data_IF_372657510122
#
_entry.id   IF_372657510122
#
_cell.length_a   1.000
_cell.length_b   1.000
_cell.length_c   1.000
_cell.angle_alpha   90.00
_cell.angle_beta   90.00
_cell.angle_gamma   90.00
#
_symmetry.space_group_name_H-M   'P 1'
#
loop_
_entity.id
_entity.type
_entity.pdbx_description
1 polymer ?
#
# COMPACT_ATOMS: atom_id res chain seq x y z
N UNK A 1 -52.80 2.75 14.15
CA UNK A 1 -51.82 3.15 13.87
C UNK A 1 -50.93 2.38 13.22
N UNK A 2 -50.60 2.79 11.82
CA UNK A 2 -49.57 2.27 11.44
C UNK A 2 -47.92 2.47 12.06
N UNK A 3 -47.30 1.87 12.34
CA UNK A 3 -45.86 2.19 12.69
C UNK A 3 -44.95 2.09 11.90
N UNK A 4 -44.31 3.77 12.06
CA UNK A 4 -43.34 4.02 10.65
C UNK A 4 -42.23 3.61 11.31
N UNK A 5 -41.45 2.45 10.56
CA UNK A 5 -40.10 2.45 11.13
C UNK A 5 -38.50 2.94 10.37
N UNK A 6 -37.97 3.93 10.81
CA UNK A 6 -37.02 4.37 9.90
C UNK A 6 -35.80 3.54 10.27
N UNK A 7 -35.23 3.19 9.14
CA UNK A 7 -34.30 2.39 9.12
C UNK A 7 -33.01 3.61 8.68
N UNK A 8 -32.01 3.20 9.93
CA UNK A 8 -30.64 3.82 10.03
C UNK A 8 -29.75 3.95 8.60
N UNK A 9 -29.47 4.72 7.97
CA UNK A 9 -28.64 4.44 6.93
C UNK A 9 -27.40 4.12 6.37
N UNK A 10 -27.38 3.25 6.41
CA UNK A 10 -25.31 2.61 6.23
C UNK A 10 -24.67 3.51 5.31
N UNK A 11 -23.93 4.08 6.05
CA UNK A 11 -22.88 5.01 5.75
C UNK A 11 -22.07 3.76 4.95
N UNK A 12 -21.68 4.00 3.65
CA UNK A 12 -20.63 2.82 3.07
C UNK A 12 -19.58 3.27 3.72
N UNK A 13 -18.75 2.17 4.06
CA UNK A 13 -17.10 2.51 4.23
C UNK A 13 -16.25 2.95 3.00
N UNK A 14 -15.62 3.76 3.00
CA UNK A 14 -15.21 4.51 1.77
C UNK A 14 -13.94 3.95 1.01
N UNK A 15 -14.56 2.74 0.25
CA UNK A 15 -12.99 1.84 0.08
C UNK A 15 -12.54 2.66 -1.10
N UNK A 16 -12.09 3.60 -0.89
CA UNK A 16 -11.02 4.56 -1.48
C UNK A 16 -9.89 3.85 -2.54
N UNK A 17 -10.49 3.09 -3.49
CA UNK A 17 -9.00 2.57 -4.46
C UNK A 17 -8.28 2.01 -4.15
N UNK A 18 -7.89 0.77 -3.79
CA UNK A 18 -7.02 -0.26 -3.95
C UNK A 18 -5.96 -0.34 -5.19
N UNK A 19 -5.33 -1.72 -4.89
CA UNK A 19 -4.37 -1.96 -6.48
C UNK A 19 -5.30 -2.61 -7.34
N UNK A 20 -6.72 -3.04 -6.98
CA UNK A 20 -7.49 -3.55 -7.88
C UNK A 20 -7.98 -2.84 -8.57
N UNK A 21 -7.89 -1.51 -8.04
CA UNK A 21 -8.62 -0.89 -9.25
C UNK A 21 -7.48 0.12 -9.84
N UNK A 22 -6.12 -0.35 -9.76
CA UNK A 22 -5.05 0.54 -10.02
C UNK A 22 -5.22 0.05 -11.87
N UNK A 23 -4.22 1.75 -12.32
CA UNK A 23 -3.95 1.45 -13.93
C UNK A 23 -2.99 -0.36 -14.01
N UNK A 24 -2.66 -0.86 -15.00
CA UNK A 24 -1.95 -1.92 -15.08
C UNK A 24 -0.66 -1.75 -15.09
N UNK A 25 -0.03 -0.53 -15.39
CA UNK A 25 1.37 0.02 -14.93
C UNK A 25 1.56 -0.25 -13.40
N UNK A 26 0.84 0.52 -12.87
CA UNK A 26 0.70 0.55 -11.40
C UNK A 26 0.81 -0.36 -11.07
N UNK A 27 -0.27 -1.54 -11.01
CA UNK A 27 -0.66 -2.96 -10.42
C UNK A 27 0.76 -4.10 -10.52
N UNK A 28 1.21 -3.78 -11.99
CA UNK A 28 2.60 -4.20 -12.09
C UNK A 28 3.74 -3.93 -11.11
N UNK A 29 3.78 -2.36 -10.83
CA UNK A 29 4.91 -1.94 -10.00
C UNK A 29 4.49 -2.27 -8.60
N UNK A 30 3.30 -2.62 -8.03
CA UNK A 30 2.99 -3.32 -6.89
C UNK A 30 3.42 -4.20 -6.60
N UNK A 31 3.35 -4.93 -7.97
CA UNK A 31 3.67 -6.46 -7.87
C UNK A 31 5.07 -6.45 -7.71
N UNK A 32 5.94 -5.79 -8.27
CA UNK A 32 7.69 -5.87 -8.11
C UNK A 32 7.80 -5.67 -6.97
N UNK A 33 7.74 -4.52 -6.67
CA UNK A 33 7.61 -3.90 -5.32
C UNK A 33 7.23 -4.56 -4.24
N UNK A 34 5.92 -6.15 -3.69
CA UNK A 34 5.60 -6.89 -3.27
C UNK A 34 6.46 -8.47 -3.27
N UNK A 35 7.15 -8.29 -4.46
CA UNK A 35 8.43 -9.68 -4.43
C UNK A 35 9.17 -9.15 -4.12
N UNK A 36 9.85 -7.99 -4.50
CA UNK A 36 11.04 -7.18 -3.52
C UNK A 36 11.01 -6.91 -1.87
N UNK A 37 9.87 -6.92 -1.07
CA UNK A 37 9.68 -6.58 0.04
C UNK A 37 9.74 -8.13 0.90
N UNK A 38 9.13 -8.63 -0.01
CA UNK A 38 8.71 -10.51 0.57
C UNK A 38 10.09 -10.86 0.80
N UNK A 39 11.34 -10.71 0.09
CA UNK A 39 12.38 -10.98 0.11
C UNK A 39 13.48 -10.58 0.72
N UNK A 40 13.19 -8.89 0.96
CA UNK A 40 14.38 -8.25 1.73
C UNK A 40 13.55 -8.59 3.57
N UNK A 41 12.20 -8.59 3.94
CA UNK A 41 11.66 -8.67 5.13
C UNK A 41 11.63 -10.27 5.74
N UNK A 42 11.34 -10.68 4.81
CA UNK A 42 11.35 -12.22 5.34
C UNK A 42 12.49 -12.84 5.45
N UNK A 43 13.27 -12.59 4.71
CA UNK A 43 14.81 -13.14 4.58
C UNK A 43 15.17 -13.10 5.90
N UNK A 44 16.03 -14.37 6.35
CA UNK A 44 16.77 -13.97 7.76
C UNK A 44 17.87 -14.39 7.17
N UNK A 45 18.32 -14.37 5.85
CA UNK A 45 19.57 -14.28 5.42
C UNK A 45 20.08 -12.70 4.62
N UNK A 46 21.78 -12.74 5.41
CA UNK A 46 22.01 -11.49 4.79
C UNK A 46 22.50 -11.56 3.39
N UNK A 47 22.49 -12.49 2.38
CA UNK A 47 23.07 -12.33 1.10
C UNK A 47 23.00 -11.50 -0.25
N UNK A 48 23.48 -11.69 -1.00
CA UNK A 48 23.45 -10.55 -2.52
C UNK A 48 21.99 -10.80 -2.83
N UNK A 49 21.15 -11.78 -2.78
CA UNK A 49 19.66 -11.72 -3.33
C UNK A 49 18.89 -10.67 -2.51
N UNK A 50 19.26 -10.86 -0.74
CA UNK A 50 18.35 -10.21 0.18
C UNK A 50 18.51 -8.58 -0.22
N UNK A 51 19.73 -8.48 -0.36
CA UNK A 51 20.53 -6.79 -0.50
C UNK A 51 19.56 -6.46 -1.71
N UNK A 52 19.82 -7.13 -2.93
CA UNK A 52 19.74 -6.99 -4.20
C UNK A 52 18.12 -6.53 -4.20
N UNK A 53 17.32 -7.56 -3.04
CA UNK A 53 15.40 -6.96 -2.96
C UNK A 53 15.46 -6.02 -2.13
N UNK A 54 15.94 -6.11 -0.98
CA UNK A 54 15.92 -4.53 -0.64
C UNK A 54 15.96 -3.10 -1.64
N UNK A 55 17.18 -3.21 -2.00
CA UNK A 55 17.30 -2.38 -3.00
C UNK A 55 16.41 -2.22 -4.42
N UNK A 56 15.78 -3.42 -4.59
CA UNK A 56 14.72 -2.99 -5.76
C UNK A 56 13.42 -2.60 -5.10
N UNK A 57 13.27 -3.32 -3.71
CA UNK A 57 11.80 -2.75 -3.03
C UNK A 57 11.82 -0.86 -2.90
N UNK A 58 13.23 -0.28 -2.44
CA UNK A 58 13.64 0.97 -2.62
C UNK A 58 12.90 1.78 -3.97
N UNK A 59 13.64 1.14 -5.19
CA UNK A 59 13.58 2.19 -6.34
C UNK A 59 12.02 2.00 -6.99
N UNK A 60 11.00 0.50 -6.51
CA UNK A 60 9.69 0.39 -7.10
C UNK A 60 9.04 1.35 -5.82
N UNK A 61 9.57 1.55 -4.68
CA UNK A 61 8.12 1.95 -4.00
C UNK A 61 8.54 3.55 -4.39
N UNK A 62 9.65 4.18 -4.37
CA UNK A 62 9.77 5.44 -4.82
C UNK A 62 9.49 5.78 -6.19
N UNK A 63 9.78 4.88 -7.27
CA UNK A 63 8.17 4.55 -8.27
C UNK A 63 7.11 5.30 -8.75
N UNK A 64 6.39 4.44 -7.41
CA UNK A 64 5.10 4.56 -6.98
C UNK A 64 4.98 6.18 -6.04
N UNK A 65 5.34 6.33 -5.32
CA UNK A 65 5.29 7.48 -5.30
C UNK A 65 5.45 9.00 -6.10
N UNK A 66 6.05 8.59 -7.15
CA UNK A 66 6.08 9.36 -8.41
C UNK A 66 5.04 8.83 -8.94
N UNK A 67 4.55 8.32 -9.19
CA UNK A 67 3.08 7.90 -9.65
C UNK A 67 2.09 8.47 -9.13
N UNK A 68 1.87 8.98 -7.48
CA UNK A 68 0.75 9.59 -6.59
C UNK A 68 0.26 8.26 -6.14
N UNK A 69 1.53 6.98 -5.63
CA UNK A 69 0.80 5.78 -5.37
C UNK A 69 1.38 6.43 -3.68
N UNK A 70 0.78 6.02 -2.63
CA UNK A 70 1.18 5.84 -1.24
C UNK A 70 1.07 4.73 -0.51
N UNK A 71 2.17 4.33 0.58
CA UNK A 71 1.80 3.01 1.22
C UNK A 71 1.25 3.42 2.58
N UNK A 72 0.00 2.76 3.06
CA UNK A 72 -0.84 3.15 4.01
C UNK A 72 -1.17 4.44 4.67
N UNK A 73 -1.55 4.69 5.68
CA UNK A 73 -2.06 5.89 6.10
C UNK A 73 -1.99 6.27 7.78
N UNK A 74 -1.61 7.60 8.16
CA UNK A 74 -0.90 7.76 9.03
C UNK A 74 -1.18 7.12 10.55
N UNK A 75 -2.90 6.18 10.70
CA UNK A 75 -3.20 5.84 12.09
C UNK A 75 -3.35 4.20 11.80
N UNK A 76 -2.75 3.89 10.37
CA UNK A 76 -3.39 2.24 10.26
C UNK A 76 -1.32 1.83 10.57
N UNK A 77 -2.42 0.70 11.11
CA UNK A 77 -1.29 -0.43 11.75
C UNK A 77 -0.28 -0.71 10.91
N UNK A 78 1.06 -0.70 10.62
CA UNK A 78 2.33 -1.02 9.87
C UNK A 78 1.74 -2.65 8.84
N UNK A 79 1.09 -3.71 9.81
CA UNK A 79 0.70 -4.62 9.28
C UNK A 79 -0.11 -4.72 8.40
N UNK A 80 -1.33 -4.00 8.39
CA UNK A 80 -1.98 -3.89 7.38
C UNK A 80 -1.66 -2.55 5.98
N UNK A 81 -0.85 -1.77 6.02
CA UNK A 81 -0.80 -0.82 5.07
C UNK A 81 -0.36 -1.41 3.80
N UNK A 82 -1.15 -0.92 2.65
CA UNK A 82 -1.66 -0.97 0.91
C UNK A 82 -1.32 -0.48 0.20
N UNK A 83 -0.81 -0.36 -0.98
CA UNK A 83 -0.43 0.48 -1.73
C UNK A 83 -2.02 1.14 -1.93
N UNK A 84 -2.29 2.20 -2.02
CA UNK A 84 -3.60 3.09 -3.00
C UNK A 84 -2.84 4.30 -3.62
N UNK A 85 -3.95 4.81 -3.92
CA UNK A 85 -3.68 6.52 -4.76
C UNK A 85 -3.87 7.18 -3.35
N UNK A 86 -2.56 8.09 -3.54
CA UNK A 86 -2.80 8.89 -2.24
C UNK A 86 -3.85 10.23 -2.39
N UNK A 87 -3.68 10.53 -0.81
CA UNK A 87 -4.73 11.01 -0.61
C UNK A 87 -4.40 11.99 1.12
N UNK A 88 -5.14 12.98 1.81
CA UNK A 88 -4.85 13.99 2.47
C UNK A 88 -4.05 13.15 3.57
N UNK A 89 -4.33 11.58 4.27
CA UNK A 89 -3.83 11.65 5.63
C UNK A 89 -2.90 10.30 4.79
N UNK A 90 -2.77 9.98 3.63
CA UNK A 90 -1.72 8.77 3.06
C UNK A 90 -0.12 9.04 3.22
N UNK A 91 0.46 8.20 3.83
CA UNK A 91 1.99 8.13 3.54
C UNK A 91 2.69 7.73 2.43
N UNK A 92 3.91 8.89 2.02
CA UNK A 92 4.42 8.24 1.28
C UNK A 92 5.50 7.26 1.59
N UNK A 93 5.74 6.51 0.88
CA UNK A 93 6.71 5.03 1.09
C UNK A 93 8.39 6.02 1.12
N UNK A 94 8.89 5.69 2.26
CA UNK A 94 10.01 6.02 2.37
C UNK A 94 10.91 5.11 2.89
N UNK A 95 12.00 4.68 2.19
CA UNK A 95 12.81 3.73 3.19
C UNK A 95 13.73 4.48 4.09
N UNK A 96 13.25 3.93 5.05
CA UNK A 96 13.76 3.99 6.38
C UNK A 96 15.49 4.04 5.96
N UNK A 97 16.07 5.59 6.54
CA UNK A 97 17.48 5.51 6.18
C UNK A 97 17.80 4.79 7.99
N UNK A 98 18.04 3.68 8.16
CA UNK A 98 18.30 3.36 9.20
C UNK A 98 20.25 2.96 9.21
#
# INVERSE_FOLDING_TARGET
MPFVLVLPGLASAESQGGVADAPEPIARLVGLYTDADANCRLSMRHDALTEASCAARSIYGAALNGEDWCYGKQDEPNATMEWHACGPTSLRFAEEEE
#
